data_IF_801388748422
#
_entry.id   IF_801388748422
#
_cell.length_a   1.000
_cell.length_b   1.000
_cell.length_c   1.000
_cell.angle_alpha   90.00
_cell.angle_beta   90.00
_cell.angle_gamma   90.00
#
_symmetry.space_group_name_H-M   'P 1'
#
loop_
_entity.id
_entity.type
_entity.pdbx_description
1 polymer ?
#
# COMPACT_ATOMS: atom_id res chain seq x y z
N UNK A 1 15.56 39.10 -13.88
CA UNK A 1 14.97 38.01 -14.18
C UNK A 1 15.78 36.79 -14.25
N UNK A 2 15.16 35.87 -13.23
CA UNK A 2 15.85 34.30 -12.69
C UNK A 2 14.77 33.49 -13.50
N UNK A 3 15.11 32.37 -14.19
CA UNK A 3 13.76 31.78 -14.39
C UNK A 3 14.14 30.76 -13.52
N UNK A 4 13.18 30.12 -12.32
CA UNK A 4 13.38 29.42 -11.78
C UNK A 4 13.40 27.99 -12.11
N UNK A 5 14.76 27.13 -11.87
CA UNK A 5 15.12 26.04 -11.96
C UNK A 5 14.22 24.96 -12.05
N UNK A 6 13.86 24.36 -13.16
CA UNK A 6 13.21 23.24 -13.86
C UNK A 6 13.88 21.91 -12.40
N UNK A 7 12.73 22.05 -11.62
CA UNK A 7 12.93 20.74 -10.41
C UNK A 7 12.47 19.33 -11.72
N UNK A 8 13.04 19.38 -12.89
CA UNK A 8 13.45 18.01 -13.28
C UNK A 8 14.14 17.10 -12.46
N UNK A 9 13.65 16.69 -11.10
CA UNK A 9 14.19 15.54 -10.31
C UNK A 9 13.05 14.37 -9.98
N UNK A 10 13.30 13.78 -11.32
CA UNK A 10 13.59 12.29 -11.04
C UNK A 10 13.23 11.99 -11.98
N UNK A 11 13.67 10.69 -13.00
CA UNK A 11 13.77 10.33 -14.02
C UNK A 11 12.05 9.37 -13.65
N UNK A 12 11.03 9.36 -14.64
CA UNK A 12 9.97 9.04 -14.41
C UNK A 12 10.28 7.06 -15.43
N UNK A 13 11.21 6.74 -14.75
CA UNK A 13 11.53 5.25 -14.86
C UNK A 13 10.06 4.82 -14.25
N UNK A 14 8.83 3.59 -14.77
CA UNK A 14 7.89 3.33 -14.16
C UNK A 14 8.69 2.43 -13.31
N UNK A 15 8.88 2.48 -11.54
CA UNK A 15 9.29 1.15 -10.56
C UNK A 15 8.08 1.07 -10.56
N UNK A 16 7.87 -0.20 -11.04
CA UNK A 16 7.20 -1.36 -10.52
C UNK A 16 7.13 -1.72 -9.06
N UNK A 17 6.55 -1.69 -7.85
CA UNK A 17 6.68 -2.33 -6.92
C UNK A 17 5.96 -3.91 -6.91
N UNK A 18 6.03 -5.17 -6.82
CA UNK A 18 5.49 -5.81 -6.17
C UNK A 18 5.37 -5.97 -4.72
N UNK A 19 4.38 -6.23 -4.26
CA UNK A 19 3.45 -6.76 -3.02
C UNK A 19 2.91 -7.85 -2.84
N UNK A 20 3.63 -9.23 -2.22
CA UNK A 20 3.44 -10.51 -2.13
C UNK A 20 2.68 -10.62 -0.94
N UNK A 21 1.04 -11.17 -0.76
CA UNK A 21 0.45 -11.44 0.37
C UNK A 21 0.69 -13.00 0.58
N UNK A 22 1.46 -13.43 1.51
CA UNK A 22 1.58 -15.17 1.30
C UNK A 22 0.12 -16.10 1.94
N UNK A 23 -0.56 -15.01 2.94
CA UNK A 23 -2.02 -15.59 3.50
C UNK A 23 -2.55 -14.41 3.47
N UNK A 24 -4.00 -14.72 3.59
CA UNK A 24 -5.51 -14.14 3.04
C UNK A 24 -5.46 -13.66 4.61
N UNK A 25 -5.37 -13.78 5.38
CA UNK A 25 -5.54 -13.58 6.82
C UNK A 25 -4.40 -11.88 7.28
N UNK A 26 -3.36 -12.43 6.64
CA UNK A 26 -1.90 -11.36 7.06
C UNK A 26 -2.88 -10.09 5.74
N UNK A 27 -3.08 -10.28 4.58
CA UNK A 27 -4.30 -9.22 3.61
C UNK A 27 -5.01 -8.40 4.24
N UNK A 28 -6.10 -9.30 5.01
CA UNK A 28 -7.10 -8.82 5.55
C UNK A 28 -6.78 -7.81 7.21
N UNK A 29 -6.08 -8.16 7.83
CA UNK A 29 -5.23 -7.93 8.82
C UNK A 29 -4.55 -6.30 8.77
N UNK A 30 -3.92 -6.66 7.73
CA UNK A 30 -3.14 -4.94 7.22
C UNK A 30 -4.06 -4.56 6.44
N UNK A 31 -5.31 -4.71 5.73
CA UNK A 31 -6.48 -3.49 4.60
C UNK A 31 -7.29 -3.26 5.86
N UNK A 32 -7.81 -3.47 6.70
CA UNK A 32 -8.75 -3.30 7.82
C UNK A 32 -8.06 -2.26 8.51
N UNK A 33 -6.17 -2.50 9.06
CA UNK A 33 -5.77 -1.34 9.30
C UNK A 33 -5.23 -0.30 8.81
N UNK A 34 -4.72 -0.40 7.42
CA UNK A 34 -4.21 0.79 7.09
C UNK A 34 -4.84 0.78 5.47
N UNK A 35 -4.85 -0.26 4.89
CA UNK A 35 -4.94 -0.03 2.59
C UNK A 35 -6.66 0.11 3.27
N UNK A 36 -6.96 -0.13 3.69
CA UNK A 36 -8.92 0.66 3.72
C UNK A 36 -8.95 2.44 3.91
N UNK A 37 -8.51 2.69 4.93
CA UNK A 37 -7.69 4.15 4.94
C UNK A 37 -6.79 4.83 3.76
N UNK A 38 -6.57 4.41 2.26
CA UNK A 38 -5.57 4.81 1.48
C UNK A 38 -4.41 4.60 1.81
N UNK A 39 -3.44 4.11 2.54
CA UNK A 39 -2.52 3.71 2.40
C UNK A 39 -1.66 2.27 3.56
N UNK A 40 -0.55 1.70 3.16
CA UNK A 40 0.35 1.00 3.60
C UNK A 40 1.46 0.96 4.08
N UNK A 41 1.81 0.53 5.21
CA UNK A 41 3.85 0.35 5.48
C UNK A 41 4.13 -1.00 4.48
N UNK A 42 4.89 -0.39 2.81
CA UNK A 42 5.78 -1.91 2.59
C UNK A 42 7.02 -1.75 3.16
N UNK A 43 7.23 -2.79 3.91
CA UNK A 43 8.75 -3.21 4.25
C UNK A 43 9.49 -3.26 3.46
N UNK A 44 11.38 -3.02 3.05
CA UNK A 44 12.13 -2.61 2.43
C UNK A 44 12.96 -1.97 3.00
N UNK A 45 14.66 -2.86 2.37
CA UNK A 45 16.04 -2.31 2.94
C UNK A 45 16.11 -1.23 1.71
N UNK A 46 15.51 -0.99 0.80
CA UNK A 46 16.02 -0.04 -0.47
C UNK A 46 14.45 0.96 -0.38
N UNK A 47 14.01 1.77 0.17
CA UNK A 47 12.77 2.91 0.26
C UNK A 47 12.87 3.28 -0.67
N UNK A 48 11.95 3.68 -1.49
CA UNK A 48 12.23 4.95 -2.19
C UNK A 48 12.17 6.63 -1.45
N UNK A 49 12.46 7.53 -2.22
CA UNK A 49 12.51 8.68 -1.42
C UNK A 49 10.89 9.17 -1.31
N UNK A 50 11.13 10.27 -0.24
CA UNK A 50 9.54 10.78 0.35
C UNK A 50 9.33 11.50 -1.30
N UNK A 51 7.68 11.30 -1.59
CA UNK A 51 7.37 12.07 -2.95
C UNK A 51 7.10 11.81 -3.97
N UNK A 52 8.02 10.41 -3.82
CA UNK A 52 8.01 9.43 -5.03
C UNK A 52 7.19 8.97 -5.10
N UNK A 53 6.29 8.90 -6.60
CA UNK A 53 5.04 8.08 -6.98
C UNK A 53 5.55 7.14 -8.15
N UNK A 54 4.97 5.93 -7.92
CA UNK A 54 5.12 4.52 -8.46
C UNK A 54 3.80 4.08 -8.41
N UNK A 55 4.08 3.02 -9.46
CA UNK A 55 2.87 1.92 -10.07
C UNK A 55 3.23 1.02 -8.99
N UNK A 56 2.90 0.66 -8.09
CA UNK A 56 2.45 -1.19 -7.33
C UNK A 56 1.46 -1.92 -7.72
N UNK A 57 1.84 -3.36 -7.65
CA UNK A 57 0.87 -4.63 -7.82
C UNK A 57 0.81 -5.24 -6.30
N UNK A 58 -0.39 -5.18 -6.16
CA UNK A 58 -0.78 -5.83 -5.06
C UNK A 58 -1.37 -7.45 -4.98
N UNK A 59 -0.35 -8.68 -4.93
CA UNK A 59 -0.56 -10.32 -5.03
C UNK A 59 -1.14 -10.24 -4.20
N UNK A 60 -2.27 -11.38 -4.75
CA UNK A 60 -3.31 -11.23 -3.07
C UNK A 60 -3.52 -12.92 -3.37
N UNK A 61 -3.04 -14.20 -2.93
CA UNK A 61 -3.57 -15.23 -2.68
C UNK A 61 -5.70 -14.95 -3.33
N UNK A 62 -5.67 -16.25 -4.21
CA UNK A 62 -7.18 -16.17 -4.75
C UNK A 62 -7.53 -15.40 -5.41
N UNK A 63 -6.84 -14.10 -6.28
CA UNK A 63 -6.89 -13.34 -7.10
C UNK A 63 -5.68 -13.85 -8.10
N UNK A 64 -6.41 -14.02 -8.95
CA UNK A 64 -5.93 -14.11 -10.84
C UNK A 64 -4.89 -13.56 -11.22
N UNK A 65 -5.39 -12.21 -11.02
CA UNK A 65 -4.83 -10.97 -11.81
C UNK A 65 -4.48 -9.83 -9.94
N UNK A 66 -3.01 -9.57 -10.27
CA UNK A 66 -2.62 -8.15 -9.43
C UNK A 66 -3.57 -7.28 -9.44
N UNK A 67 -3.38 -6.76 -8.36
CA UNK A 67 -4.28 -5.62 -8.73
C UNK A 67 -3.29 -4.27 -8.24
N UNK A 68 -3.64 -3.38 -9.76
CA UNK A 68 -2.56 -2.90 -9.75
C UNK A 68 -2.91 -1.16 -9.76
N UNK A 69 -2.50 -0.43 -8.64
CA UNK A 69 -2.22 1.08 -8.39
C UNK A 69 -1.71 1.95 -8.19
N UNK A 70 -1.83 3.47 -7.84
CA UNK A 70 -0.33 3.64 -7.61
C UNK A 70 -0.23 4.40 -6.08
N UNK A 71 0.72 3.96 -6.11
CA UNK A 71 1.34 5.26 -4.65
C UNK A 71 2.52 6.34 -4.33
N UNK A 72 2.20 7.10 -3.43
CA UNK A 72 3.35 7.84 -3.11
C UNK A 72 3.48 7.89 -1.69
N UNK A 73 5.35 8.10 -2.09
CA UNK A 73 5.64 8.21 -0.84
C UNK A 73 5.66 8.74 0.42
N UNK A 74 4.96 8.42 1.74
CA UNK A 74 4.82 9.51 2.47
C UNK A 74 6.30 9.93 4.03
N UNK A 75 6.52 8.94 3.81
CA UNK A 75 7.60 8.46 4.90
C UNK A 75 8.51 7.01 4.67
N UNK A 76 9.84 7.68 5.17
CA UNK A 76 11.21 6.68 4.92
C UNK A 76 11.26 5.87 6.24
N UNK A 77 11.26 5.05 6.39
CA UNK A 77 12.96 4.18 7.29
C UNK A 77 13.40 3.29 6.62
N UNK A 78 15.00 4.07 6.94
CA UNK A 78 16.16 3.43 6.67
C UNK A 78 16.24 2.43 7.98
N UNK A 79 17.29 1.32 7.14
CA UNK A 79 18.00 0.65 8.30
C UNK A 79 18.78 0.64 8.87
N UNK A 80 19.32 1.89 9.11
CA UNK A 80 19.60 2.45 10.46
C UNK A 80 18.60 3.44 11.16
N UNK A 81 18.02 3.89 10.53
CA UNK A 81 16.64 4.55 11.90
C UNK A 81 15.74 3.61 12.38
N UNK A 82 15.66 2.08 11.59
CA UNK A 82 15.13 0.43 12.14
C UNK A 82 16.28 0.41 13.07
N UNK A 83 17.10 0.15 13.43
CA UNK A 83 18.03 -0.63 14.13
C UNK A 83 17.86 0.03 15.34
N UNK A 84 17.48 1.15 16.03
CA UNK A 84 16.93 1.99 17.18
C UNK A 84 15.69 1.40 17.64
N UNK A 85 15.01 1.12 16.42
CA UNK A 85 13.56 1.06 17.12
C UNK A 85 13.01 -0.13 17.88
N UNK A 86 11.80 -0.35 18.39
CA UNK A 86 11.19 -1.61 18.92
C UNK A 86 9.77 -1.96 18.27
N UNK A 87 9.54 -3.03 18.07
CA UNK A 87 8.26 -3.77 17.47
C UNK A 87 8.15 -2.97 15.91
N UNK A 88 7.16 -2.62 15.71
CA UNK A 88 6.81 -2.29 13.78
C UNK A 88 7.78 -0.93 14.17
N UNK A 89 8.70 -0.24 14.63
CA UNK A 89 9.72 0.83 14.35
C UNK A 89 11.05 -0.16 14.02
N UNK A 90 10.99 -1.10 14.27
CA UNK A 90 12.56 -2.10 14.13
C UNK A 90 12.19 -2.21 12.81
N UNK A 91 11.22 -2.23 11.66
CA UNK A 91 11.69 -2.68 10.14
C UNK A 91 11.80 -1.31 9.63
N UNK A 92 12.49 -1.72 8.45
CA UNK A 92 12.80 -0.54 7.55
C UNK A 92 11.87 -0.80 6.49
N UNK A 93 11.56 0.32 5.83
CA UNK A 93 10.76 0.55 4.65
C UNK A 93 9.92 1.85 4.28
N UNK A 94 8.61 1.80 3.95
CA UNK A 94 8.31 3.32 3.32
C UNK A 94 7.07 3.23 3.61
N UNK A 95 6.40 4.15 4.35
CA UNK A 95 4.48 4.60 4.56
C UNK A 95 4.24 4.91 3.11
N UNK A 96 3.65 4.54 2.64
CA UNK A 96 2.81 4.94 1.11
C UNK A 96 1.09 5.29 1.35
N UNK A 97 0.92 5.97 0.82
CA UNK A 97 -0.51 6.73 0.10
C UNK A 97 -0.72 6.42 -0.61
N UNK A 98 -2.07 5.47 -1.39
CA UNK A 98 -2.59 5.46 -2.49
C UNK A 98 -3.21 6.75 -3.28
N UNK A 99 -2.87 6.53 -4.59
CA UNK A 99 -3.37 7.61 -5.58
C UNK A 99 -4.19 7.09 -6.18
N UNK A 100 -5.42 7.11 -6.60
CA UNK A 100 -6.54 6.80 -7.30
C UNK A 100 -7.09 7.71 -8.35
N UNK A 101 -7.08 7.40 -9.31
CA UNK A 101 -7.13 8.20 -10.68
C UNK A 101 -8.38 8.68 -10.92
N UNK A 102 -9.63 7.78 -10.43
CA UNK A 102 -10.72 8.62 -9.76
C UNK A 102 -11.68 7.83 -8.55
N UNK A 103 -12.84 8.70 -8.52
CA UNK A 103 -13.42 7.94 -7.45
C UNK A 103 -13.90 6.42 -7.61
N UNK A 104 -14.34 6.28 -8.54
CA UNK A 104 -14.60 5.12 -9.24
C UNK A 104 -13.69 4.26 -9.41
N UNK A 105 -12.39 4.41 -9.50
CA UNK A 105 -11.25 3.21 -9.17
C UNK A 105 -10.93 2.83 -7.61
N UNK A 106 -11.30 4.03 -6.78
CA UNK A 106 -11.24 3.83 -5.71
C UNK A 106 -12.02 3.09 -5.13
N UNK A 107 -13.34 3.05 -5.48
CA UNK A 107 -14.59 2.14 -4.95
C UNK A 107 -15.03 0.69 -5.88
N UNK A 108 -14.13 0.54 -6.96
CA UNK A 108 -14.06 -1.04 -7.57
C UNK A 108 -13.10 -1.36 -6.74
N UNK A 109 -11.82 -0.82 -6.31
CA UNK A 109 -11.54 -1.57 -5.56
C UNK A 109 -11.14 -1.63 -4.21
N UNK A 110 -12.44 -0.94 -3.39
CA UNK A 110 -12.68 -1.63 -1.93
C UNK A 110 -14.00 -2.14 -2.02
N UNK A 111 -14.72 -2.06 -3.43
CA UNK A 111 -15.19 -3.52 -3.25
C UNK A 111 -15.02 -4.62 -3.72
N UNK A 112 -14.04 -5.06 -4.36
CA UNK A 112 -13.38 -6.09 -4.95
C UNK A 112 -12.61 -6.67 -3.69
N UNK A 113 -11.95 -6.15 -2.99
CA UNK A 113 -11.68 -6.48 -1.53
C UNK A 113 -12.68 -7.05 -0.45
N UNK A 114 -13.64 -6.59 -0.76
CA UNK A 114 -14.93 -6.50 0.18
C UNK A 114 -15.57 -7.60 -0.01
N UNK A 115 -15.55 -7.77 -1.46
CA UNK A 115 -16.42 -9.11 -2.04
C UNK A 115 -15.26 -10.88 -1.60
N UNK A 116 -13.61 -10.64 -1.96
CA UNK A 116 -12.66 -11.05 -1.48
C UNK A 116 -13.07 -11.70 0.01
N UNK A 117 -12.92 -10.58 0.97
CA UNK A 117 -13.36 -10.75 2.12
C UNK A 117 -14.32 -11.40 2.10
N UNK A 118 -15.48 -11.72 2.43
CA UNK A 118 -16.73 -12.11 2.27
C UNK A 118 -16.73 -13.51 1.77
N UNK A 119 -16.03 -13.62 0.75
CA UNK A 119 -15.95 -15.11 0.01
C UNK A 119 -15.11 -16.19 1.10
N UNK A 120 -13.89 -15.66 1.13
CA UNK A 120 -12.90 -16.00 2.05
C UNK A 120 -13.29 -16.53 3.71
N UNK A 121 -14.05 -15.61 4.07
CA UNK A 121 -13.77 -15.84 5.87
C UNK A 121 -15.38 -15.82 5.96
N UNK A 122 -16.42 -15.82 5.08
CA UNK A 122 -17.93 -15.59 5.35
C UNK A 122 -18.43 -14.39 6.11
N UNK A 123 -19.77 -14.36 5.39
CA UNK A 123 -20.22 -13.22 5.90
C UNK A 123 -20.58 -12.53 7.62
N UNK A 124 -20.05 -13.38 8.47
CA UNK A 124 -19.67 -13.14 9.73
C UNK A 124 -18.88 -12.74 10.52
N UNK A 125 -17.64 -13.00 9.88
CA UNK A 125 -16.53 -12.58 10.46
C UNK A 125 -16.09 -11.82 9.47
N UNK A 126 -16.64 -10.93 8.08
CA UNK A 126 -16.72 -10.01 7.30
C UNK A 126 -17.07 -8.96 8.47
N UNK A 127 -18.06 -8.77 8.71
CA UNK A 127 -18.91 -7.78 9.48
C UNK A 127 -18.08 -7.34 10.95
N UNK A 128 -17.60 -8.56 11.34
CA UNK A 128 -16.99 -8.37 13.07
C UNK A 128 -15.67 -7.41 12.55
N UNK A 129 -15.51 -7.82 11.34
CA UNK A 129 -13.65 -7.50 11.07
C UNK A 129 -13.74 -5.82 10.72
N UNK A 130 -15.19 -5.69 10.20
CA UNK A 130 -14.70 -3.83 9.73
C UNK A 130 -15.97 -2.94 11.20
N UNK A 131 -15.80 -3.60 12.25
CA UNK A 131 -17.21 -2.93 13.53
C UNK A 131 -18.49 -2.63 12.75
N UNK A 132 -19.08 -2.98 11.34
CA UNK A 132 -20.16 -3.51 11.35
C UNK A 132 -21.18 -4.24 12.22
N UNK A 133 -21.75 -3.73 13.51
CA UNK A 133 -22.56 -4.54 14.02
C UNK A 133 -24.06 -4.00 14.39
#
# INVERSE_FOLDING_TARGET
MVPPEEKRKQPRVPIELRVDYKKMNTFFADYTKNISKGGTFIKTERPLGVGTEFVFKLVIPKLDEPVELKGKVMWVRTPEEAAGGTGEEAEPGMGIRFVYDSDAQRRAFEASVEALMKESLGEHLYRKLLGRE
#
